data_IF_898298024789
#
_entry.id   IF_898298024789
#
_cell.length_a   1.000
_cell.length_b   1.000
_cell.length_c   1.000
_cell.angle_alpha   90.00
_cell.angle_beta   90.00
_cell.angle_gamma   90.00
#
_symmetry.space_group_name_H-M   'P 1'
#
loop_
_entity.id
_entity.type
_entity.pdbx_description
1 polymer ?
#
# COMPACT_ATOMS: atom_id res chain seq x y z
N UNK A 1 -13.70 27.64 5.67
CA UNK A 1 -13.13 26.59 5.42
C UNK A 1 -11.70 25.96 6.68
N UNK A 2 -10.95 26.80 7.20
CA UNK A 2 -9.86 26.65 7.98
C UNK A 2 -10.44 26.77 9.56
N UNK A 3 -11.73 26.98 9.75
CA UNK A 3 -12.59 26.88 11.16
C UNK A 3 -12.72 25.39 11.26
N UNK A 4 -13.49 24.97 9.93
CA UNK A 4 -14.00 23.54 10.05
C UNK A 4 -12.78 22.56 9.84
N UNK A 5 -11.94 23.06 9.13
CA UNK A 5 -10.84 21.84 9.18
C UNK A 5 -10.03 21.54 10.83
N UNK A 6 -9.86 22.75 11.66
CA UNK A 6 -9.63 22.53 13.06
C UNK A 6 -10.82 21.88 13.73
N UNK A 7 -11.98 21.65 13.53
CA UNK A 7 -13.34 21.26 14.43
C UNK A 7 -13.10 19.87 13.93
N UNK A 8 -13.14 19.45 12.72
CA UNK A 8 -12.66 18.05 11.91
C UNK A 8 -11.30 17.36 12.64
N UNK A 9 -10.13 18.02 12.58
CA UNK A 9 -8.97 17.59 13.76
C UNK A 9 -9.30 17.81 14.99
N UNK A 10 -10.14 18.49 15.46
CA UNK A 10 -10.55 18.31 16.85
C UNK A 10 -10.83 16.83 17.61
N UNK A 11 -12.09 16.79 16.63
CA UNK A 11 -13.31 15.80 17.07
C UNK A 11 -12.41 14.27 16.49
N UNK A 12 -11.80 14.45 15.36
CA UNK A 12 -10.83 13.13 14.86
C UNK A 12 -10.05 12.68 16.08
N UNK A 13 -8.97 13.80 17.11
CA UNK A 13 -8.28 13.60 18.03
C UNK A 13 -9.09 12.86 19.07
N UNK A 14 -10.41 13.90 19.54
CA UNK A 14 -11.31 13.14 20.30
C UNK A 14 -11.74 11.73 20.68
N UNK A 15 -12.16 11.88 19.44
CA UNK A 15 -12.82 10.30 19.37
C UNK A 15 -11.38 9.04 18.51
N UNK A 16 -10.47 9.49 18.80
CA UNK A 16 -9.11 8.84 18.68
C UNK A 16 -8.90 8.44 20.34
N UNK A 17 -8.76 9.58 21.34
CA UNK A 17 -8.33 9.68 22.52
C UNK A 17 -9.69 8.45 23.18
N UNK A 18 -11.04 8.61 22.97
CA UNK A 18 -12.31 7.97 23.33
C UNK A 18 -12.06 6.53 22.55
N UNK A 19 -11.29 6.10 21.93
CA UNK A 19 -10.88 4.97 21.32
C UNK A 19 -9.99 4.21 22.11
N UNK A 20 -9.10 4.85 22.77
CA UNK A 20 -8.06 4.03 23.12
C UNK A 20 -8.32 3.88 24.97
N UNK A 21 -9.54 5.00 25.26
CA UNK A 21 -9.96 4.29 26.95
C UNK A 21 -10.33 3.33 27.30
N UNK A 22 -11.40 2.86 26.34
CA UNK A 22 -11.79 1.56 26.18
C UNK A 22 -10.88 0.39 26.49
N UNK A 23 -10.25 -0.07 27.38
CA UNK A 23 -9.12 -1.01 27.55
C UNK A 23 -10.21 -2.45 28.33
N UNK A 24 -10.22 -2.97 27.58
CA UNK A 24 -10.99 -4.65 27.88
C UNK A 24 -10.36 -4.69 29.24
N UNK A 25 -11.41 -5.84 30.19
CA UNK A 25 -10.59 -6.46 31.19
C UNK A 25 -11.10 -8.28 30.30
N UNK A 26 -9.41 -8.28 29.85
CA UNK A 26 -9.48 -10.01 29.52
C UNK A 26 -9.37 -10.73 30.31
N UNK A 27 -10.17 -11.72 30.60
CA UNK A 27 -9.86 -12.46 31.47
C UNK A 27 -8.27 -13.78 31.32
N UNK A 28 -8.22 -13.66 32.84
CA UNK A 28 -6.62 -14.81 33.18
C UNK A 28 -7.25 -16.13 31.89
N UNK A 29 -7.49 -17.04 31.54
CA UNK A 29 -7.62 -17.70 30.65
C UNK A 29 -7.43 -17.11 29.42
N UNK A 30 -8.34 -16.12 28.73
CA UNK A 30 -7.78 -15.54 27.53
C UNK A 30 -6.15 -15.35 27.52
N UNK A 31 -6.08 -14.33 28.14
CA UNK A 31 -4.74 -13.55 28.43
C UNK A 31 -3.68 -14.88 28.41
N UNK A 32 -3.83 -16.12 29.22
CA UNK A 32 -2.74 -17.21 28.99
C UNK A 32 -2.72 -17.62 27.76
N UNK A 33 -4.12 -17.94 27.06
CA UNK A 33 -4.24 -18.17 25.64
C UNK A 33 -3.28 -17.34 24.64
N UNK A 34 -3.60 -16.17 24.39
CA UNK A 34 -2.99 -15.36 24.02
C UNK A 34 -1.48 -15.32 23.63
N UNK A 35 -0.89 -15.63 25.13
CA UNK A 35 0.26 -15.27 25.29
C UNK A 35 0.96 -16.74 24.52
N UNK A 36 0.36 -18.00 24.54
CA UNK A 36 0.57 -18.84 24.05
C UNK A 36 0.25 -19.32 22.67
N UNK A 37 -0.39 -18.22 21.62
CA UNK A 37 -0.22 -18.73 20.75
C UNK A 37 0.66 -17.12 20.24
N UNK A 38 1.38 -16.41 20.82
CA UNK A 38 2.41 -15.69 20.33
C UNK A 38 3.91 -16.46 20.49
N UNK A 39 4.24 -17.71 21.02
CA UNK A 39 5.57 -17.97 21.32
C UNK A 39 5.07 -19.82 20.22
N UNK A 40 6.36 -20.00 19.86
CA UNK A 40 6.61 -21.43 19.57
C UNK A 40 7.38 -22.26 20.83
N UNK A 41 6.63 -24.16 20.93
CA UNK A 41 7.11 -24.44 21.76
C UNK A 41 8.55 -25.05 21.39
N UNK A 42 9.44 -24.73 21.83
CA UNK A 42 10.72 -25.02 22.03
C UNK A 42 11.12 -26.39 22.93
N UNK A 43 10.53 -27.63 22.53
CA UNK A 43 11.12 -29.00 23.16
C UNK A 43 11.96 -29.44 22.33
N UNK A 44 12.67 -30.11 22.47
CA UNK A 44 14.13 -31.14 22.43
C UNK A 44 13.54 -31.54 21.42
N UNK A 45 11.99 -32.32 21.62
CA UNK A 45 11.65 -33.38 20.34
C UNK A 45 11.33 -32.69 19.07
N UNK A 46 11.74 -31.40 19.19
CA UNK A 46 11.91 -29.97 17.75
C UNK A 46 10.23 -30.02 16.97
N UNK A 47 8.89 -29.77 17.83
CA UNK A 47 7.51 -30.54 17.51
C UNK A 47 7.03 -29.46 16.29
N UNK A 48 8.29 -28.26 16.60
CA UNK A 48 7.94 -27.09 15.45
C UNK A 48 6.50 -26.12 15.73
N UNK A 49 5.68 -26.31 16.68
CA UNK A 49 4.00 -26.43 16.93
C UNK A 49 4.09 -24.61 17.88
N UNK A 50 2.97 -23.93 17.68
CA UNK A 50 2.66 -22.96 18.50
C UNK A 50 2.63 -24.03 19.67
N UNK A 51 2.82 -23.20 20.60
CA UNK A 51 2.63 -23.59 22.30
C UNK A 51 1.62 -23.75 22.50
N UNK A 52 0.36 -23.24 22.16
CA UNK A 52 -1.11 -23.73 22.72
C UNK A 52 -1.24 -24.70 21.87
N UNK A 53 -1.04 -25.24 20.77
CA UNK A 53 -1.05 -26.34 19.72
C UNK A 53 -0.52 -27.39 20.50
N UNK A 54 0.56 -27.39 21.37
CA UNK A 54 1.41 -28.27 21.73
C UNK A 54 1.09 -28.69 23.23
N UNK A 55 1.56 -30.55 23.10
CA UNK A 55 0.95 -31.06 24.40
C UNK A 55 1.87 -31.78 25.21
N UNK A 56 3.12 -31.79 24.89
CA UNK A 56 4.77 -31.82 25.55
C UNK A 56 4.80 -31.07 26.61
N UNK A 57 5.94 -31.99 27.47
CA UNK A 57 5.90 -31.80 28.92
C UNK A 57 6.66 -30.21 29.07
N UNK A 58 7.43 -30.53 27.99
CA UNK A 58 7.72 -28.65 28.08
C UNK A 58 7.01 -27.85 28.23
N UNK A 59 6.03 -27.90 26.88
CA UNK A 59 4.82 -27.08 26.99
C UNK A 59 4.03 -26.80 28.20
N UNK A 60 3.63 -27.82 28.74
CA UNK A 60 3.16 -27.95 30.21
C UNK A 60 3.80 -27.28 31.37
N UNK A 61 5.18 -27.49 31.47
CA UNK A 61 5.89 -26.61 32.30
C UNK A 61 5.91 -25.21 32.35
N UNK A 62 5.85 -24.81 30.73
CA UNK A 62 6.35 -23.45 30.31
C UNK A 62 4.63 -22.74 30.49
N UNK A 63 3.61 -23.28 30.00
CA UNK A 63 2.44 -23.16 30.33
C UNK A 63 1.88 -22.97 32.45
N UNK A 64 2.73 -23.23 32.91
CA UNK A 64 2.69 -23.69 34.83
C UNK A 64 3.48 -22.28 34.62
N UNK A 65 4.56 -22.25 34.26
CA UNK A 65 5.33 -20.96 34.50
C UNK A 65 4.87 -19.63 34.09
N UNK A 66 4.45 -19.16 32.70
CA UNK A 66 2.95 -18.17 32.49
C UNK A 66 2.05 -17.88 33.40
N UNK A 67 1.59 -18.31 33.22
CA UNK A 67 0.76 -18.37 34.74
C UNK A 67 1.40 -17.46 35.95
N UNK A 68 1.68 -17.98 36.12
CA UNK A 68 2.51 -17.64 37.84
C UNK A 68 3.42 -16.05 37.48
N UNK A 69 3.80 -15.77 36.45
CA UNK A 69 4.06 -14.71 35.75
C UNK A 69 3.08 -13.74 35.73
N UNK A 70 1.81 -14.12 34.92
CA UNK A 70 0.52 -13.39 34.52
C UNK A 70 0.40 -13.11 36.31
N UNK A 71 -0.18 -13.88 37.04
CA UNK A 71 -0.50 -13.95 38.46
C UNK A 71 0.28 -12.72 39.37
N UNK A 72 1.22 -12.47 38.94
CA UNK A 72 2.41 -11.45 39.73
C UNK A 72 2.39 -10.55 38.88
N UNK A 73 1.44 -10.16 38.05
CA UNK A 73 1.17 -9.08 37.41
C UNK A 73 2.02 -8.43 36.21
N UNK A 74 2.69 -9.59 35.96
CA UNK A 74 3.33 -9.34 34.47
C UNK A 74 2.16 -9.14 33.19
N UNK A 75 2.39 -8.39 32.24
CA UNK A 75 1.74 -8.44 30.73
C UNK A 75 2.31 -9.22 30.21
N UNK A 76 1.33 -9.72 28.69
CA UNK A 76 1.82 -10.70 27.89
C UNK A 76 3.03 -10.24 27.23
N UNK A 77 3.09 -8.88 26.93
CA UNK A 77 4.31 -8.39 26.40
C UNK A 77 5.22 -8.45 26.77
N UNK A 78 5.51 -8.41 27.97
CA UNK A 78 6.48 -8.36 29.63
C UNK A 78 7.20 -9.61 28.82
N UNK A 79 6.13 -10.56 29.35
CA UNK A 79 7.10 -11.90 29.24
C UNK A 79 6.92 -12.27 27.80
N UNK A 80 6.89 -12.32 26.99
CA UNK A 80 7.22 -12.25 25.39
C UNK A 80 8.44 -11.85 25.12
N UNK A 81 8.74 -10.40 25.58
CA UNK A 81 10.18 -10.06 25.47
C UNK A 81 10.98 -10.56 26.11
N UNK A 82 11.07 -11.03 27.59
CA UNK A 82 11.63 -11.89 28.48
C UNK A 82 11.87 -13.03 27.27
N UNK A 83 11.57 -13.72 26.73
CA UNK A 83 11.32 -15.12 25.98
C UNK A 83 11.64 -14.86 24.55
N UNK A 84 11.88 -13.41 23.88
CA UNK A 84 12.63 -13.01 22.94
C UNK A 84 14.41 -12.60 23.49
N UNK A 85 13.98 -12.10 24.46
CA UNK A 85 15.57 -12.13 24.98
C UNK A 85 16.41 -13.19 25.28
N UNK A 86 15.75 -14.35 25.44
CA UNK A 86 16.44 -15.48 25.91
C UNK A 86 16.64 -16.28 24.66
N UNK A 87 15.62 -16.77 24.19
CA UNK A 87 15.81 -17.75 22.68
C UNK A 87 15.81 -16.76 20.82
N UNK A 88 15.76 -15.50 21.64
CA UNK A 88 15.96 -14.94 19.72
C UNK A 88 14.17 -14.57 18.94
N UNK A 89 14.29 -13.95 18.29
CA UNK A 89 12.72 -14.03 17.44
C UNK A 89 12.49 -14.70 16.64
N UNK A 90 13.23 -16.18 16.92
CA UNK A 90 12.62 -17.40 16.40
C UNK A 90 11.63 -18.38 17.42
N UNK A 91 11.48 -17.45 18.40
CA UNK A 91 10.63 -18.17 19.54
C UNK A 91 8.89 -17.53 19.34
N UNK A 92 8.82 -16.28 18.26
CA UNK A 92 7.24 -16.04 18.40
C UNK A 92 7.14 -16.63 17.49
N UNK A 93 5.48 -16.82 17.30
CA UNK A 93 4.83 -17.71 16.27
C UNK A 93 4.92 -16.85 14.97
N UNK A 94 4.68 -15.71 15.02
CA UNK A 94 4.66 -14.69 14.02
C UNK A 94 5.85 -13.61 14.27
N UNK A 95 6.27 -12.73 12.50
CA UNK A 95 7.64 -12.26 12.83
C UNK A 95 7.17 -10.82 13.63
N UNK A 96 7.96 -10.34 14.60
CA UNK A 96 7.80 -9.32 14.94
C UNK A 96 7.09 -7.87 14.22
N UNK A 97 6.37 -7.32 14.55
CA UNK A 97 6.04 -6.63 14.30
C UNK A 97 6.51 -4.55 14.20
N UNK A 98 8.44 -4.84 14.21
CA UNK A 98 8.88 -4.24 14.42
C UNK A 98 10.09 -3.90 13.28
N UNK A 99 10.87 -2.96 13.01
CA UNK A 99 12.14 -2.94 12.54
C UNK A 99 11.83 -3.20 10.50
N UNK A 100 12.50 -4.07 10.50
CA UNK A 100 12.84 -4.33 8.96
C UNK A 100 11.26 -5.07 8.67
N UNK A 101 10.40 -6.09 9.54
CA UNK A 101 9.36 -5.84 9.06
C UNK A 101 8.09 -5.12 8.46
N UNK A 102 8.16 -3.97 9.18
CA UNK A 102 7.49 -2.83 8.81
C UNK A 102 7.66 -2.33 7.62
N UNK A 103 8.85 -2.69 6.62
CA UNK A 103 8.87 -1.49 5.66
C UNK A 103 8.44 -3.23 4.21
N UNK A 104 7.88 -4.28 4.65
CA UNK A 104 7.05 -5.17 4.20
C UNK A 104 5.84 -4.72 4.17
N UNK A 105 5.36 -3.85 5.34
CA UNK A 105 3.95 -3.58 5.11
C UNK A 105 3.83 -2.14 4.64
N UNK A 106 4.84 -1.27 4.70
CA UNK A 106 4.87 -0.15 3.90
C UNK A 106 5.36 -0.05 2.34
N UNK A 107 6.32 -0.76 1.93
CA UNK A 107 6.78 -0.55 1.15
C UNK A 107 5.55 -0.96 -0.40
N UNK A 108 4.72 -1.82 -0.46
CA UNK A 108 3.55 -2.09 -1.51
C UNK A 108 2.73 -0.58 -1.49
N UNK A 109 2.62 -0.14 -0.21
CA UNK A 109 1.59 1.37 -0.90
C UNK A 109 2.60 2.34 -1.13
N UNK A 110 4.00 2.43 -0.78
CA UNK A 110 4.96 3.51 -1.09
C UNK A 110 5.51 3.37 -2.49
N UNK A 111 5.53 2.12 -3.00
CA UNK A 111 5.65 1.80 -4.56
C UNK A 111 4.57 2.01 -5.25
N UNK A 112 3.15 2.07 -4.94
CA UNK A 112 1.91 2.68 -6.09
C UNK A 112 2.20 4.16 -5.51
N UNK A 113 2.48 4.54 -4.66
CA UNK A 113 2.18 5.82 -4.99
C UNK A 113 3.34 6.95 -5.21
N UNK A 114 4.50 6.35 -5.51
CA UNK A 114 5.66 6.28 -6.30
C UNK A 114 5.40 6.25 -7.87
N UNK A 115 4.96 5.02 -7.86
CA UNK A 115 4.79 4.75 -9.38
C UNK A 115 3.84 5.70 -10.29
N UNK A 116 2.70 5.67 -9.56
CA UNK A 116 1.09 6.47 -10.21
C UNK A 116 1.64 8.24 -9.90
N UNK A 117 2.27 8.42 -8.96
CA UNK A 117 2.98 10.18 -9.01
C UNK A 117 4.17 10.31 -10.19
N UNK A 118 4.86 9.21 -10.43
CA UNK A 118 5.60 9.23 -11.67
C UNK A 118 5.44 9.17 -13.48
N UNK A 119 4.37 8.11 -13.17
CA UNK A 119 3.42 8.33 -14.60
C UNK A 119 2.79 9.03 -14.22
N UNK A 120 1.95 10.42 -13.30
CA UNK A 120 1.12 11.42 -13.82
C UNK A 120 2.15 12.54 -14.36
N UNK A 121 3.74 12.57 -13.93
CA UNK A 121 4.29 13.68 -14.30
C UNK A 121 5.10 13.25 -15.30
N UNK A 122 4.85 12.03 -15.93
CA UNK A 122 5.41 11.31 -17.04
C UNK A 122 4.45 12.45 -18.36
N UNK A 123 3.24 11.39 -17.72
CA UNK A 123 1.57 12.04 -18.98
C UNK A 123 1.81 13.12 -19.15
N UNK A 124 2.07 14.36 -17.80
CA UNK A 124 1.79 15.56 -18.23
C UNK A 124 2.97 16.23 -19.12
N UNK A 125 3.79 15.99 -18.37
CA UNK A 125 5.03 16.64 -19.40
C UNK A 125 4.84 15.55 -21.41
N UNK A 126 4.52 15.33 -21.51
CA UNK A 126 4.02 14.53 -22.89
C UNK A 126 2.93 15.25 -23.38
N UNK A 127 1.81 15.55 -22.90
CA UNK A 127 0.55 16.87 -23.01
C UNK A 127 0.61 18.02 -23.08
N UNK A 128 1.64 18.90 -21.68
CA UNK A 128 2.09 19.88 -21.83
C UNK A 128 2.82 20.57 -23.45
N UNK A 129 3.52 19.31 -24.06
CA UNK A 129 3.90 19.64 -25.35
C UNK A 129 2.96 19.89 -26.66
N UNK A 130 1.75 19.58 -26.40
CA UNK A 130 0.51 20.38 -27.02
C UNK A 130 -0.08 21.11 -26.86
N UNK A 131 0.59 22.61 -26.55
CA UNK A 131 -0.28 23.34 -27.08
C UNK A 131 0.10 23.94 -28.44
N UNK A 132 -0.69 23.99 -29.13
CA UNK A 132 -0.62 24.77 -30.63
C UNK A 132 -1.06 26.14 -29.90
N UNK A 133 0.79 26.85 -31.21
CA UNK A 133 0.60 28.02 -31.30
C UNK A 133 -0.70 28.58 -32.22
N UNK A 134 -1.75 28.78 -31.74
CA UNK A 134 -2.85 29.76 -32.50
C UNK A 134 -2.85 30.73 -31.36
N UNK A 135 -2.04 31.82 -31.40
CA UNK A 135 -2.20 33.21 -31.16
C UNK A 135 -0.77 33.64 -31.30
N UNK A 136 -0.54 34.23 -32.49
CA UNK A 136 0.72 35.65 -32.64
C UNK A 136 0.82 36.05 -34.37
N UNK A 137 0.09 35.91 -35.13
CA UNK A 137 0.07 35.70 -36.40
C UNK A 137 -1.00 36.40 -36.92
N UNK A 138 -1.71 37.31 -36.14
CA UNK A 138 -2.59 38.02 -37.08
C UNK A 138 -3.05 39.56 -36.98
N UNK A 139 -1.62 39.92 -36.98
CA UNK A 139 -0.82 41.63 -36.56
C UNK A 139 0.16 41.71 -37.80
N UNK A 140 -0.14 42.14 -39.01
CA UNK A 140 1.09 42.89 -39.55
C UNK A 140 1.62 41.71 -40.68
N UNK A 141 1.20 42.07 -42.04
CA UNK A 141 1.70 41.50 -43.00
C UNK A 141 0.98 40.91 -44.31
N UNK A 142 -0.23 41.63 -44.85
CA UNK A 142 -0.57 41.40 -46.60
C UNK A 142 0.04 41.52 -47.65
N UNK A 143 0.75 40.23 -47.32
CA UNK A 143 2.02 39.72 -48.72
C UNK A 143 2.40 38.82 -48.44
N UNK A 144 1.85 37.42 -49.85
CA UNK A 144 2.44 36.59 -50.21
C UNK A 144 2.47 35.45 -49.62
N UNK A 145 2.45 33.71 -50.26
CA UNK A 145 3.03 32.99 -50.06
C UNK A 145 2.28 31.92 -49.30
N UNK A 146 1.36 31.04 -49.61
CA UNK A 146 1.08 30.05 -49.19
C UNK A 146 1.98 28.69 -48.35
N UNK A 147 1.79 28.11 -47.46
CA UNK A 147 2.23 27.07 -47.40
C UNK A 147 2.59 26.49 -45.60
N UNK A 148 2.21 25.34 -45.50
CA UNK A 148 3.13 24.17 -44.05
C UNK A 148 2.31 23.95 -43.14
N UNK A 149 0.86 23.34 -43.36
CA UNK A 149 0.61 22.63 -42.03
C UNK A 149 -0.32 21.66 -42.66
N UNK A 150 -0.82 21.34 -43.44
CA UNK A 150 -1.78 20.50 -44.68
C UNK A 150 -1.58 19.32 -44.94
N UNK A 151 -0.42 19.30 -45.56
CA UNK A 151 0.12 18.25 -46.21
C UNK A 151 -0.11 16.10 -45.53
N UNK A 152 -0.24 16.20 -44.44
CA UNK A 152 -0.61 14.62 -44.14
C UNK A 152 -2.01 14.30 -44.00
N UNK A 153 -2.80 14.91 -43.87
CA UNK A 153 -4.16 14.64 -43.84
C UNK A 153 -4.56 14.87 -45.46
N UNK A 154 -4.09 15.98 -46.01
CA UNK A 154 -4.74 16.24 -47.68
C UNK A 154 -4.21 15.18 -48.99
N UNK A 155 -2.71 14.63 -47.94
CA UNK A 155 -2.21 13.84 -49.04
C UNK A 155 -3.05 11.88 -48.99
N UNK A 156 -3.34 12.51 -47.37
CA UNK A 156 -3.81 10.74 -47.64
C UNK A 156 -5.50 10.74 -47.79
N UNK A 157 -6.00 11.78 -47.52
CA UNK A 157 -7.40 12.32 -48.23
C UNK A 157 -7.61 12.07 -49.73
N UNK A 158 -6.72 13.14 -50.54
CA UNK A 158 -6.51 13.05 -52.16
C UNK A 158 -6.21 11.57 -52.33
N UNK A 159 -5.23 10.65 -51.88
CA UNK A 159 -5.13 9.26 -52.25
C UNK A 159 -6.46 8.42 -52.31
N UNK A 160 -7.24 8.46 -51.41
CA UNK A 160 -8.34 7.57 -51.00
C UNK A 160 -9.42 8.11 -52.22
N UNK A 161 -9.58 9.49 -52.33
CA UNK A 161 -10.71 9.49 -53.70
C UNK A 161 -10.36 9.67 -54.79
N UNK A 162 -8.83 9.30 -55.04
CA UNK A 162 -8.43 8.62 -56.75
C UNK A 162 -8.92 7.28 -55.93
N UNK A 163 -8.59 6.02 -55.32
CA UNK A 163 -8.83 5.19 -55.27
C UNK A 163 -10.10 4.73 -55.12
N UNK A 164 -10.73 5.61 -54.48
CA UNK A 164 -12.85 5.49 -55.02
C UNK A 164 -12.69 5.67 -56.45
N UNK A 165 -12.72 6.66 -57.27
CA UNK A 165 -13.25 6.65 -58.92
C UNK A 165 -12.30 5.65 -59.93
N UNK A 166 -11.19 5.10 -59.39
CA UNK A 166 -10.58 4.04 -60.50
C UNK A 166 -11.77 2.67 -59.85
N UNK A 167 -12.17 2.18 -58.44
CA UNK A 167 -13.12 1.35 -58.50
C UNK A 167 -14.44 1.91 -58.68
N UNK A 168 -14.70 2.68 -59.19
CA UNK A 168 -16.10 3.06 -59.76
C UNK A 168 -16.00 2.99 -60.95
N UNK A 169 -15.23 3.14 -61.65
CA UNK A 169 -15.31 2.95 -63.32
C UNK A 169 -14.88 1.52 -63.40
N UNK A 170 -14.35 0.51 -62.88
CA UNK A 170 -14.32 -0.95 -62.84
C UNK A 170 -15.57 -1.36 -62.50
N UNK A 171 -16.67 -0.56 -61.85
CA UNK A 171 -17.43 -1.54 -61.28
C UNK A 171 -19.26 -1.01 -62.91
N UNK A 172 -18.74 -0.10 -63.24
CA UNK A 172 -19.39 0.45 -64.49
C UNK A 172 -18.81 -0.18 -65.78
N UNK A 173 -18.01 -0.80 -65.86
CA UNK A 173 -17.70 -1.81 -67.25
C UNK A 173 -17.94 -3.06 -66.77
#
# INVERSE_FOLDING_TARGET
MVIHLKKISVVFFVVLFITIVNSSVASAGAILSDLENQLMCKCDDKCGKVLINCTCSTADKNRKKFTKMLESGLTVDQIVQQQIEKYGETILSAPSKNGFNLTAWVIPFGAIMIGGIGIRKLVNGWVEKKKPAIELKNIEGDAASESGGEKSSEVTSSKYSRRLKDELDRLET
#
